data_IF_475232099443
#
_entry.id   IF_475232099443
#
_cell.length_a   1.000
_cell.length_b   1.000
_cell.length_c   1.000
_cell.angle_alpha   90.00
_cell.angle_beta   90.00
_cell.angle_gamma   90.00
#
_symmetry.space_group_name_H-M   'P 1'
#
loop_
_entity.id
_entity.type
_entity.pdbx_description
1 polymer ?
#
# COMPACT_ATOMS: atom_id res chain seq x y z
N UNK A 1 -40.23 -14.81 -75.60
CA UNK A 1 -38.86 -14.37 -76.07
C UNK A 1 -38.40 -13.87 -74.78
N UNK A 2 -37.40 -14.31 -74.75
CA UNK A 2 -35.94 -14.18 -73.30
C UNK A 2 -36.05 -13.20 -72.81
N UNK A 3 -35.41 -12.79 -71.42
CA UNK A 3 -34.80 -14.04 -70.96
C UNK A 3 -33.38 -13.05 -70.63
N UNK A 4 -33.33 -12.59 -69.15
CA UNK A 4 -32.70 -11.66 -68.80
C UNK A 4 -32.21 -12.18 -67.47
N UNK A 5 -31.39 -13.29 -66.75
CA UNK A 5 -31.22 -13.21 -65.51
C UNK A 5 -30.17 -12.34 -64.70
N UNK A 6 -30.10 -12.10 -63.72
CA UNK A 6 -29.02 -11.14 -62.89
C UNK A 6 -28.18 -11.34 -63.23
N UNK A 7 -26.95 -11.06 -62.57
CA UNK A 7 -25.48 -10.95 -62.90
C UNK A 7 -25.40 -11.79 -60.94
N UNK A 8 -24.62 -12.53 -61.37
CA UNK A 8 -23.69 -13.24 -60.02
C UNK A 8 -22.68 -12.06 -59.24
N UNK A 9 -22.83 -11.65 -57.90
CA UNK A 9 -22.23 -10.99 -57.36
C UNK A 9 -20.62 -12.11 -57.12
N UNK A 10 -19.51 -11.40 -57.40
CA UNK A 10 -18.00 -11.56 -57.08
C UNK A 10 -17.82 -12.10 -55.94
N UNK A 11 -17.68 -12.67 -55.30
CA UNK A 11 -16.94 -12.95 -53.76
C UNK A 11 -15.65 -12.43 -53.98
N UNK A 12 -15.55 -11.64 -53.09
CA UNK A 12 -14.20 -10.55 -52.55
C UNK A 12 -14.38 -11.41 -51.36
N UNK A 13 -13.36 -12.52 -51.39
CA UNK A 13 -12.44 -12.98 -50.18
C UNK A 13 -11.73 -11.85 -49.73
N UNK A 14 -12.42 -11.45 -48.45
CA UNK A 14 -11.47 -10.11 -47.35
C UNK A 14 -10.68 -11.26 -46.70
N UNK A 15 -9.46 -11.24 -46.39
CA UNK A 15 -8.32 -11.35 -46.10
C UNK A 15 -8.42 -11.22 -45.01
N UNK A 16 -8.42 -12.31 -43.84
CA UNK A 16 -8.27 -11.98 -41.92
C UNK A 16 -6.88 -11.13 -42.15
N UNK A 17 -6.22 -10.11 -41.63
CA UNK A 17 -5.68 -9.55 -40.49
C UNK A 17 -5.59 -11.03 -39.41
N UNK A 18 -4.61 -10.95 -39.27
CA UNK A 18 -3.71 -11.46 -37.56
C UNK A 18 -3.81 -11.03 -36.82
N UNK A 19 -5.09 -11.29 -35.26
CA UNK A 19 -5.35 -10.89 -34.61
C UNK A 19 -3.70 -10.29 -33.57
N UNK A 20 -3.16 -8.84 -33.23
CA UNK A 20 -1.69 -8.98 -32.29
C UNK A 20 -2.38 -10.28 -31.66
N UNK A 21 -1.94 -11.24 -31.05
CA UNK A 21 -1.49 -12.02 -29.69
C UNK A 21 -1.33 -10.65 -28.98
N UNK A 22 -1.90 -10.39 -27.96
CA UNK A 22 -1.47 -9.77 -26.75
C UNK A 22 -0.40 -11.39 -26.05
N UNK A 23 0.81 -10.84 -25.88
CA UNK A 23 1.54 -11.67 -25.13
C UNK A 23 1.27 -10.83 -24.03
N UNK A 24 0.49 -11.29 -22.83
CA UNK A 24 0.63 -11.49 -21.54
C UNK A 24 2.25 -12.04 -21.40
N UNK A 25 2.83 -11.26 -20.90
CA UNK A 25 4.24 -11.49 -20.25
C UNK A 25 3.92 -12.21 -19.01
N UNK A 26 3.92 -13.03 -18.56
CA UNK A 26 3.90 -13.98 -17.42
C UNK A 26 5.10 -12.78 -16.50
N UNK A 27 5.06 -12.84 -15.19
CA UNK A 27 5.92 -12.16 -14.98
C UNK A 27 7.71 -13.25 -14.29
N UNK A 28 8.14 -12.87 -14.60
CA UNK A 28 9.80 -13.68 -14.73
C UNK A 28 9.42 -14.38 -13.27
N UNK A 29 9.36 -15.63 -13.10
CA UNK A 29 9.53 -16.28 -12.44
C UNK A 29 11.08 -16.40 -11.74
N UNK A 30 11.60 -16.01 -10.62
CA UNK A 30 12.48 -16.14 -9.92
C UNK A 30 13.31 -16.90 -9.61
N UNK A 31 13.41 -17.75 -10.45
CA UNK A 31 14.56 -19.20 -10.39
C UNK A 31 15.74 -18.70 -11.13
N UNK A 32 16.36 -17.39 -10.04
CA UNK A 32 17.73 -17.51 -10.56
C UNK A 32 18.76 -17.44 -10.20
N UNK A 33 19.50 -18.54 -10.24
CA UNK A 33 20.37 -19.05 -9.51
C UNK A 33 20.96 -18.04 -9.04
N UNK A 34 21.98 -18.45 -7.67
CA UNK A 34 23.05 -17.42 -6.99
C UNK A 34 23.61 -16.67 -7.53
N UNK A 35 24.10 -16.18 -8.29
CA UNK A 35 24.60 -15.37 -9.41
C UNK A 35 25.18 -14.14 -8.42
N UNK A 36 26.20 -14.36 -7.49
CA UNK A 36 27.01 -13.16 -6.71
C UNK A 36 26.81 -11.82 -7.53
N UNK A 37 26.03 -10.87 -7.32
CA UNK A 37 25.84 -9.79 -8.07
C UNK A 37 27.22 -8.82 -7.52
N UNK A 38 28.33 -8.41 -8.63
CA UNK A 38 29.47 -7.81 -8.09
C UNK A 38 29.12 -6.51 -7.15
N UNK A 39 30.25 -6.73 -6.49
CA UNK A 39 30.29 -5.62 -5.38
C UNK A 39 31.65 -4.79 -5.43
N UNK A 40 32.14 -3.10 -5.54
CA UNK A 40 32.89 -3.25 -5.94
C UNK A 40 33.35 -1.64 -4.88
N UNK A 41 34.27 -1.42 -4.28
CA UNK A 41 34.14 -0.78 -3.32
C UNK A 41 34.78 0.90 -3.73
N UNK A 42 34.05 1.69 -3.13
CA UNK A 42 34.03 3.17 -3.78
C UNK A 42 34.35 4.06 -2.03
N UNK A 43 35.36 5.33 -2.55
CA UNK A 43 35.55 6.77 -1.55
C UNK A 43 36.40 5.85 -0.47
N UNK A 44 37.60 5.14 -0.69
CA UNK A 44 38.28 4.58 0.18
C UNK A 44 38.00 3.90 0.91
N UNK A 45 37.38 2.99 0.21
CA UNK A 45 36.89 1.53 1.18
C UNK A 45 34.80 2.05 2.19
N UNK A 46 34.84 3.09 2.06
CA UNK A 46 33.32 3.78 3.01
C UNK A 46 32.26 3.30 2.32
N UNK A 47 32.27 3.15 0.79
CA UNK A 47 31.02 2.47 0.36
C UNK A 47 31.73 1.89 -0.44
N UNK A 48 29.76 1.03 -0.81
CA UNK A 48 30.42 -0.35 -1.69
C UNK A 48 28.74 0.30 -2.84
N UNK A 49 29.69 -0.32 -4.03
CA UNK A 49 28.59 -0.39 -4.84
C UNK A 49 27.86 -1.54 -5.68
N UNK A 50 26.78 -1.85 -6.17
CA UNK A 50 26.46 -2.88 -6.75
C UNK A 50 25.82 -2.68 -7.73
N UNK A 51 25.98 -3.47 -8.78
CA UNK A 51 25.29 -3.01 -10.22
C UNK A 51 24.32 -4.58 -9.81
N UNK A 52 22.44 -3.95 -10.01
CA UNK A 52 21.59 -4.69 -9.89
C UNK A 52 20.54 -4.07 -11.30
N UNK A 53 20.83 -5.09 -11.99
CA UNK A 53 19.90 -4.94 -13.39
C UNK A 53 20.40 -3.66 -14.12
N UNK A 54 21.34 -3.33 -14.07
CA UNK A 54 21.63 -2.02 -14.32
C UNK A 54 21.51 -0.35 -13.92
N UNK A 55 20.96 -0.89 -12.50
CA UNK A 55 20.78 0.17 -11.17
C UNK A 55 21.95 0.30 -10.80
N UNK A 56 22.95 1.12 -10.08
CA UNK A 56 23.71 1.25 -9.60
C UNK A 56 23.42 1.84 -8.06
N UNK A 57 23.80 0.72 -7.00
CA UNK A 57 23.07 0.70 -5.66
C UNK A 57 24.44 1.22 -5.11
N UNK A 58 24.56 2.33 -4.26
CA UNK A 58 26.04 2.77 -3.69
C UNK A 58 25.25 3.39 -2.34
N UNK A 59 26.02 2.55 -1.53
CA UNK A 59 25.73 2.32 0.12
C UNK A 59 26.58 2.33 1.18
N UNK A 60 26.79 2.60 1.99
CA UNK A 60 27.82 2.70 2.97
C UNK A 60 28.14 0.99 3.43
N UNK A 61 29.54 0.35 3.46
CA UNK A 61 30.57 -0.69 3.37
C UNK A 61 30.29 -1.40 4.18
N UNK A 62 29.38 -1.27 5.31
CA UNK A 62 28.87 -2.24 6.40
C UNK A 62 27.59 -3.17 5.69
N UNK A 63 27.41 -2.81 4.83
CA UNK A 63 26.39 -3.69 3.58
C UNK A 63 27.25 -4.40 2.66
N UNK A 64 27.31 -5.81 3.28
CA UNK A 64 28.09 -6.44 2.60
C UNK A 64 27.50 -7.38 1.69
N UNK A 65 28.38 -7.77 0.27
CA UNK A 65 27.56 -9.11 -0.12
C UNK A 65 27.43 -10.44 0.67
N UNK A 66 26.25 -10.96 0.80
CA UNK A 66 25.65 -11.12 -0.58
C UNK A 66 24.68 -9.81 -0.71
N UNK A 67 23.97 -9.06 -1.96
CA UNK A 67 22.85 -8.61 -1.93
C UNK A 67 21.75 -9.28 -2.70
N UNK A 68 20.42 -9.22 -2.28
CA UNK A 68 19.49 -9.93 -3.66
C UNK A 68 18.63 -8.83 -3.78
N UNK A 69 18.21 -8.79 -4.90
CA UNK A 69 16.67 -8.17 -4.96
C UNK A 69 15.37 -9.19 -4.63
N UNK A 70 15.01 -7.96 -4.11
CA UNK A 70 13.80 -8.99 -3.36
C UNK A 70 12.43 -8.23 -3.93
N UNK A 71 12.32 -6.97 -4.75
CA UNK A 71 10.87 -6.87 -5.06
C UNK A 71 11.68 -5.53 -6.18
N UNK A 72 10.92 -4.80 -6.98
CA UNK A 72 10.98 -3.64 -7.52
C UNK A 72 9.61 -3.21 -7.80
N UNK A 73 9.72 -1.66 -7.09
CA UNK A 73 8.23 -1.21 -6.79
C UNK A 73 8.16 0.22 -8.09
N UNK A 74 7.60 1.06 -7.57
CA UNK A 74 6.98 1.99 -8.63
C UNK A 74 7.91 3.35 -8.17
N UNK A 75 8.66 3.17 -7.08
CA UNK A 75 9.68 4.38 -6.52
C UNK A 75 11.13 3.29 -6.65
N UNK A 76 11.45 2.22 -7.24
CA UNK A 76 12.75 1.95 -7.29
C UNK A 76 12.98 0.43 -6.93
N UNK A 77 13.74 0.29 -6.66
CA UNK A 77 14.27 -1.44 -6.22
C UNK A 77 14.65 -1.64 -4.87
N UNK A 78 13.75 -2.68 -4.60
CA UNK A 78 14.25 -3.16 -2.94
C UNK A 78 15.26 -4.54 -2.85
N UNK A 79 16.17 -4.35 -2.24
CA UNK A 79 16.84 -5.66 -1.80
C UNK A 79 17.59 -6.20 -0.92
N UNK A 80 17.30 -7.18 -0.18
CA UNK A 80 17.83 -7.29 0.97
C UNK A 80 19.55 -7.62 1.18
N UNK A 81 19.69 -7.39 2.14
CA UNK A 81 21.63 -7.09 2.56
C UNK A 81 21.21 -7.32 3.84
N UNK A 82 22.89 -7.69 4.46
CA UNK A 82 23.36 -7.89 5.47
C UNK A 82 24.23 -6.70 6.43
N UNK A 83 23.70 -6.17 7.25
CA UNK A 83 24.57 -4.97 7.95
C UNK A 83 25.12 -5.58 8.84
N UNK A 84 26.58 -5.84 8.41
CA UNK A 84 27.48 -6.48 9.61
C UNK A 84 28.25 -6.12 10.32
N UNK A 85 27.54 -4.92 10.84
CA UNK A 85 27.68 -3.72 11.77
C UNK A 85 27.05 -4.69 13.56
N UNK A 86 25.78 -4.70 12.75
CA UNK A 86 24.63 -5.20 13.78
C UNK A 86 24.03 -6.73 13.57
N UNK A 87 24.47 -7.70 12.44
CA UNK A 87 24.33 -8.97 11.62
C UNK A 87 23.13 -8.87 11.76
N UNK A 88 22.00 -7.46 11.16
CA UNK A 88 21.24 -8.08 10.99
C UNK A 88 20.40 -8.08 9.16
N UNK A 89 19.74 -8.79 8.93
CA UNK A 89 19.18 -8.58 7.49
C UNK A 89 18.37 -7.42 7.54
N UNK A 90 18.25 -6.43 6.15
CA UNK A 90 17.53 -5.52 6.50
C UNK A 90 17.10 -5.31 4.76
N UNK A 91 15.76 -4.76 4.36
CA UNK A 91 15.58 -4.71 3.06
C UNK A 91 16.15 -3.10 2.71
N UNK A 92 16.88 -2.95 1.85
CA UNK A 92 17.51 -1.42 1.23
C UNK A 92 16.42 -1.34 0.09
N UNK A 93 15.40 -0.35 0.09
CA UNK A 93 15.01 0.39 -0.59
C UNK A 93 15.56 2.04 -1.27
N UNK A 94 15.94 1.71 -2.36
CA UNK A 94 16.38 2.79 -3.07
C UNK A 94 15.69 3.63 -4.11
N UNK A 95 15.45 4.97 -3.53
CA UNK A 95 14.72 5.91 -3.92
C UNK A 95 15.44 6.77 -5.15
N UNK A 96 15.69 6.49 -6.50
CA UNK A 96 16.14 7.03 -7.66
C UNK A 96 15.79 8.69 -7.81
N UNK A 97 16.73 9.55 -7.67
CA UNK A 97 16.23 11.29 -8.13
C UNK A 97 15.56 11.55 -6.69
N UNK A 98 15.09 11.07 -5.99
CA UNK A 98 14.15 11.72 -4.66
C UNK A 98 14.00 13.09 -5.05
N UNK A 99 14.59 14.07 -5.43
CA UNK A 99 14.71 15.22 -5.26
C UNK A 99 14.32 16.04 -6.41
N UNK A 100 13.58 15.14 -7.48
CA UNK A 100 13.72 15.93 -8.88
C UNK A 100 12.60 16.34 -9.42
N UNK A 101 11.14 16.30 -8.20
CA UNK A 101 9.88 16.56 -7.78
C UNK A 101 9.73 17.00 -6.47
N UNK A 102 8.77 18.30 -6.36
CA UNK A 102 8.38 17.96 -4.93
C UNK A 102 7.28 17.17 -4.53
N UNK A 103 6.57 16.58 -5.07
CA UNK A 103 5.92 15.67 -4.98
C UNK A 103 6.65 14.13 -4.66
N UNK A 104 7.70 13.92 -5.15
CA UNK A 104 8.37 12.38 -4.23
C UNK A 104 9.19 13.09 -3.36
N UNK A 105 9.85 13.72 -2.85
CA UNK A 105 10.66 14.67 -1.90
C UNK A 105 9.54 14.61 -0.55
N UNK A 106 8.53 15.13 -0.67
CA UNK A 106 7.73 15.62 -0.17
C UNK A 106 6.87 14.08 1.09
N UNK A 107 6.58 12.74 -0.65
CA UNK A 107 6.01 11.56 -0.08
C UNK A 107 7.60 10.81 0.95
N UNK A 108 8.55 11.24 0.48
CA UNK A 108 9.69 10.54 1.13
C UNK A 108 10.30 10.88 2.29
N UNK A 109 9.92 12.17 2.03
CA UNK A 109 10.54 12.92 4.31
C UNK A 109 8.97 12.86 4.96
N UNK A 110 7.98 12.76 4.50
CA UNK A 110 6.76 12.20 5.09
C UNK A 110 6.73 10.54 5.91
N UNK A 111 7.24 9.68 5.33
CA UNK A 111 7.58 8.10 5.22
C UNK A 111 8.44 8.03 6.55
N UNK A 112 9.27 8.87 6.28
CA UNK A 112 10.63 8.86 7.49
C UNK A 112 10.07 9.32 8.51
N UNK A 113 9.80 10.68 8.40
CA UNK A 113 9.57 11.77 9.67
C UNK A 113 8.31 10.13 10.33
N UNK A 114 7.29 9.89 9.32
CA UNK A 114 5.82 9.35 10.38
C UNK A 114 6.79 7.81 10.85
N UNK A 115 7.46 6.81 10.11
CA UNK A 115 8.24 5.87 10.91
C UNK A 115 8.96 6.31 12.06
N UNK A 116 9.90 7.31 12.08
CA UNK A 116 10.73 7.56 13.01
C UNK A 116 9.83 7.86 14.14
N UNK A 117 8.72 8.12 14.12
CA UNK A 117 7.29 8.76 14.85
C UNK A 117 7.01 7.47 16.01
N UNK A 118 6.67 6.34 14.86
CA UNK A 118 5.56 5.29 15.22
C UNK A 118 6.71 4.33 15.86
N UNK A 119 8.07 4.62 15.94
CA UNK A 119 9.03 3.62 16.16
C UNK A 119 9.44 4.07 17.54
N UNK A 120 8.92 4.72 18.34
CA UNK A 120 9.15 5.37 19.50
C UNK A 120 8.69 4.71 20.62
N UNK A 121 9.66 3.96 21.55
CA UNK A 121 9.32 3.25 22.62
C UNK A 121 8.59 1.95 22.66
N UNK A 122 8.99 0.91 22.08
CA UNK A 122 8.66 -0.28 22.20
C UNK A 122 6.87 -0.64 21.87
N UNK A 123 6.16 0.80 20.95
CA UNK A 123 4.63 0.61 21.26
C UNK A 123 4.22 -0.16 19.91
N UNK A 124 4.50 -0.33 18.66
CA UNK A 124 3.59 -0.62 17.53
C UNK A 124 5.00 -1.87 16.71
N UNK A 125 4.68 -2.76 17.42
CA UNK A 125 4.59 -4.35 16.66
C UNK A 125 4.00 -4.01 14.82
N UNK A 126 3.20 -3.55 14.69
CA UNK A 126 2.54 -3.84 13.65
C UNK A 126 2.97 -2.69 12.27
N UNK A 127 3.84 -2.00 12.63
CA UNK A 127 4.47 -0.68 11.70
C UNK A 127 6.23 -1.44 11.59
N UNK A 128 6.10 -1.10 10.33
CA UNK A 128 7.27 -1.46 9.69
C UNK A 128 8.78 -0.37 10.56
N UNK A 129 9.90 -0.85 10.88
CA UNK A 129 10.80 -0.06 11.25
C UNK A 129 11.62 0.45 10.90
N UNK A 130 12.21 1.49 10.62
CA UNK A 130 13.83 1.89 9.97
C UNK A 130 14.64 1.56 10.83
N UNK A 131 15.74 0.74 9.73
CA UNK A 131 16.90 0.49 10.48
C UNK A 131 17.83 1.44 10.34
N UNK A 132 17.89 2.06 9.11
CA UNK A 132 19.13 2.88 8.56
C UNK A 132 18.77 4.00 7.27
N UNK A 133 19.15 5.26 7.30
CA UNK A 133 18.72 6.56 6.02
C UNK A 133 20.65 6.38 6.08
N UNK A 134 20.70 5.63 4.17
CA UNK A 134 22.50 5.49 4.29
C UNK A 134 22.66 7.04 3.45
N UNK A 135 23.97 7.76 4.47
CA UNK A 135 24.32 8.55 4.04
C UNK A 135 24.96 8.88 2.75
N UNK A 136 25.31 10.14 1.81
CA UNK A 136 25.57 9.84 0.37
C UNK A 136 27.14 9.96 0.74
N UNK A 137 28.02 9.56 -0.27
CA UNK A 137 29.48 9.92 0.03
C UNK A 137 29.73 11.22 0.23
N UNK A 138 28.56 11.95 -0.45
CA UNK A 138 29.09 13.40 -0.07
C UNK A 138 27.94 14.74 -0.09
N UNK A 139 27.76 15.22 0.38
CA UNK A 139 26.42 16.25 0.57
C UNK A 139 25.90 16.42 -1.00
N UNK A 140 26.76 17.14 -2.25
CA UNK A 140 26.34 17.49 -3.19
C UNK A 140 26.05 15.99 -4.37
N UNK A 141 26.39 15.00 -3.85
CA UNK A 141 26.25 13.46 -4.59
C UNK A 141 24.59 13.21 -3.85
N UNK A 142 24.06 13.86 -2.77
CA UNK A 142 22.67 13.46 -2.46
C UNK A 142 21.43 13.55 -2.99
N UNK A 143 21.11 12.72 -4.42
CA UNK A 143 19.83 13.06 -5.11
C UNK A 143 19.19 11.56 -5.01
N UNK A 144 20.30 10.39 -4.81
CA UNK A 144 19.34 9.16 -4.23
C UNK A 144 19.09 8.74 -2.98
N UNK A 145 17.95 8.48 -2.56
CA UNK A 145 17.74 8.42 -1.02
C UNK A 145 17.67 6.61 -0.72
N UNK A 146 18.39 6.17 0.16
CA UNK A 146 18.40 4.51 0.65
C UNK A 146 18.09 4.67 1.84
N UNK A 147 16.78 3.76 1.95
CA UNK A 147 16.27 3.16 3.39
C UNK A 147 16.31 1.48 3.75
N UNK A 148 16.84 1.49 5.02
CA UNK A 148 16.83 0.14 5.40
C UNK A 148 15.79 0.05 6.53
N UNK A 149 15.26 -0.92 5.92
CA UNK A 149 13.98 -1.27 6.67
C UNK A 149 14.32 -2.47 7.11
N UNK A 150 13.83 -2.90 8.30
CA UNK A 150 13.14 -4.33 8.77
C UNK A 150 12.62 -5.39 7.64
N UNK A 151 13.79 -6.69 7.27
CA UNK A 151 13.72 -7.61 6.43
C UNK A 151 12.33 -8.65 7.14
N UNK A 152 11.33 -8.63 6.37
CA UNK A 152 10.08 -9.39 6.02
C UNK A 152 10.31 -10.58 5.19
N UNK A 153 9.70 -11.45 5.38
CA UNK A 153 9.49 -12.47 4.56
C UNK A 153 8.97 -12.50 3.03
N UNK A 154 7.51 -12.25 3.23
CA UNK A 154 6.57 -11.70 1.82
C UNK A 154 5.67 -10.90 2.68
N UNK A 155 4.48 -10.48 1.84
CA UNK A 155 3.54 -9.75 1.99
C UNK A 155 2.67 -10.01 2.04
N UNK A 156 0.92 -9.74 2.26
CA UNK A 156 -0.21 -10.70 1.99
C UNK A 156 -0.77 -10.77 0.58
N UNK A 157 0.32 -9.94 -0.61
CA UNK A 157 -0.49 -10.17 -1.88
C UNK A 157 0.05 -11.56 -1.65
N UNK A 158 1.13 -12.15 -1.93
CA UNK A 158 1.77 -13.11 -2.12
C UNK A 158 0.60 -13.99 -1.51
N UNK A 159 0.87 -14.10 -0.45
CA UNK A 159 -0.07 -15.00 0.46
C UNK A 159 -1.28 -15.41 0.14
N UNK A 160 -2.39 -14.01 -0.84
CA UNK A 160 -2.87 -14.48 -1.08
C UNK A 160 -3.34 -15.11 -2.73
N UNK A 161 -2.27 -14.54 -3.69
CA UNK A 161 -2.19 -15.47 -4.66
C UNK A 161 -1.25 -17.09 -4.88
N UNK A 162 -0.71 -16.91 -3.45
CA UNK A 162 -0.40 -18.48 -2.96
C UNK A 162 -0.94 -19.54 -3.15
N UNK A 163 -1.16 -21.13 -3.39
CA UNK A 163 -2.13 -22.03 -3.19
C UNK A 163 -1.59 -22.54 -1.68
N UNK A 164 -1.18 -21.71 -1.38
CA UNK A 164 -1.24 -22.06 0.46
C UNK A 164 -2.33 -21.74 1.17
N UNK A 165 -2.90 -23.17 1.55
CA UNK A 165 -4.49 -23.12 2.71
C UNK A 165 -3.87 -21.99 3.63
N UNK A 166 -5.01 -20.89 4.07
CA UNK A 166 -5.23 -20.44 5.04
C UNK A 166 -6.51 -21.05 6.20
N UNK A 167 -6.00 -21.08 7.23
CA UNK A 167 -7.48 -21.65 8.30
C UNK A 167 -7.63 -20.24 8.76
N UNK A 168 -9.33 -20.64 9.45
CA UNK A 168 -9.97 -19.43 9.91
C UNK A 168 -8.97 -18.32 11.20
N UNK A 169 -8.22 -19.55 11.90
CA UNK A 169 -7.54 -18.77 12.44
C UNK A 169 -5.69 -17.98 12.11
N UNK A 170 -5.64 -18.13 11.35
CA UNK A 170 -4.89 -17.83 10.60
C UNK A 170 -5.71 -16.18 9.45
N UNK A 171 -6.73 -16.30 9.41
CA UNK A 171 -7.47 -15.29 8.63
C UNK A 171 -7.70 -14.34 9.94
N UNK A 172 -8.35 -14.70 11.09
CA UNK A 172 -8.64 -13.83 12.35
C UNK A 172 -7.40 -13.19 12.96
N UNK A 173 -6.35 -13.87 12.70
CA UNK A 173 -4.68 -13.22 13.60
C UNK A 173 -4.00 -12.29 12.62
N UNK A 174 -4.67 -12.39 11.55
CA UNK A 174 -4.04 -11.13 10.51
C UNK A 174 -4.84 -10.12 10.44
N UNK A 175 -6.24 -10.09 10.30
CA UNK A 175 -7.34 -9.19 10.81
C UNK A 175 -7.04 -8.26 12.17
N UNK A 176 -6.88 -8.92 12.69
CA UNK A 176 -6.52 -8.37 14.72
C UNK A 176 -5.29 -7.77 14.25
N UNK A 177 -4.00 -8.46 13.81
CA UNK A 177 -2.83 -7.46 13.73
C UNK A 177 -3.42 -6.32 13.11
N UNK A 178 -3.80 -6.37 11.79
CA UNK A 178 -3.88 -4.77 11.03
C UNK A 178 -4.81 -3.75 11.63
N UNK A 179 -5.95 -4.15 12.27
CA UNK A 179 -6.94 -3.72 13.06
C UNK A 179 -6.03 -3.12 14.19
N UNK A 180 -5.01 -4.13 14.82
CA UNK A 180 -4.50 -3.68 16.36
C UNK A 180 -3.14 -2.28 15.85
N UNK A 181 -2.69 -2.57 14.81
CA UNK A 181 -1.82 -1.46 14.00
C UNK A 181 -2.39 -0.31 13.64
N UNK A 182 -3.55 -0.52 13.11
CA UNK A 182 -4.55 0.64 12.70
C UNK A 182 -4.84 1.59 14.23
N UNK A 183 -5.30 0.94 15.06
CA UNK A 183 -5.78 1.63 16.22
C UNK A 183 -4.74 2.27 16.94
N UNK A 184 -3.35 2.34 16.79
CA UNK A 184 -2.14 2.78 16.97
C UNK A 184 -2.22 4.28 16.40
N UNK A 185 -2.13 3.80 14.58
CA UNK A 185 -1.92 4.57 13.62
C UNK A 185 -2.66 5.31 13.62
N UNK A 186 -4.55 5.38 13.69
CA UNK A 186 -5.55 6.61 14.47
C UNK A 186 -5.23 7.03 15.31
N UNK A 187 -4.62 6.62 16.32
CA UNK A 187 -4.46 7.13 17.39
C UNK A 187 -3.48 8.24 17.68
N UNK A 188 -2.58 8.16 16.85
CA UNK A 188 -1.14 9.27 16.19
C UNK A 188 -2.24 10.51 15.36
N UNK A 189 -3.46 10.54 15.25
CA UNK A 189 -3.79 11.02 14.27
C UNK A 189 -3.28 10.65 12.49
N UNK A 190 -2.91 10.20 12.44
CA UNK A 190 -2.17 9.76 11.24
C UNK A 190 -3.58 8.51 10.40
N UNK A 191 -4.16 9.22 9.27
CA UNK A 191 -4.82 8.39 7.70
C UNK A 191 -3.57 7.51 7.22
N UNK A 192 -3.54 6.13 6.88
CA UNK A 192 -2.70 5.53 5.79
C UNK A 192 -3.01 5.61 4.52
N UNK A 193 -3.99 5.72 4.29
CA UNK A 193 -5.27 6.37 2.83
C UNK A 193 -4.59 5.39 1.41
N UNK A 194 -3.69 4.55 1.87
CA UNK A 194 -3.09 3.41 0.81
C UNK A 194 -3.05 2.03 1.42
N UNK A 195 -4.12 1.68 2.24
CA UNK A 195 -3.99 0.52 2.65
C UNK A 195 -4.51 -0.53 1.30
N UNK A 196 -3.77 -1.91 1.27
CA UNK A 196 -3.47 -3.26 0.29
C UNK A 196 -2.69 -4.39 0.47
N UNK A 197 -2.75 -5.29 0.07
CA UNK A 197 -2.38 -6.10 0.37
C UNK A 197 -0.93 -6.55 0.55
N UNK A 198 -0.47 -5.67 -0.50
CA UNK A 198 1.20 -5.57 -1.10
C UNK A 198 1.54 -4.60 0.40
N UNK A 199 1.01 -3.73 0.40
CA UNK A 199 1.32 -2.88 1.55
C UNK A 199 1.60 -3.27 3.06
N UNK A 200 0.76 -4.82 3.28
CA UNK A 200 0.89 -5.60 4.76
C UNK A 200 2.34 -6.85 4.49
N UNK A 201 3.34 -6.43 5.15
CA UNK A 201 4.01 -7.29 5.43
C UNK A 201 4.05 -8.59 6.30
N UNK A 202 4.53 -9.54 6.09
CA UNK A 202 4.63 -10.76 7.08
C UNK A 202 6.15 -11.68 6.82
N UNK A 203 6.28 -12.10 8.31
CA UNK A 203 7.39 -12.74 8.39
C UNK A 203 6.87 -14.18 8.65
N UNK A 204 7.98 -15.64 8.99
CA UNK A 204 7.76 -16.66 8.67
C UNK A 204 6.48 -16.97 10.28
N UNK A 205 6.56 -16.60 11.19
CA UNK A 205 5.69 -16.89 11.80
C UNK A 205 4.40 -15.89 11.58
N UNK A 206 4.25 -15.46 11.02
CA UNK A 206 2.85 -14.90 10.51
C UNK A 206 2.44 -13.27 11.17
N UNK A 207 3.45 -12.89 11.45
CA UNK A 207 3.67 -11.73 11.99
C UNK A 207 3.13 -10.27 10.79
N UNK A 208 2.55 -9.22 11.58
CA UNK A 208 2.14 -8.53 10.03
C UNK A 208 2.71 -7.39 10.62
N UNK A 209 3.23 -6.65 9.48
CA UNK A 209 4.01 -4.97 9.69
C UNK A 209 2.72 -4.23 8.41
N UNK A 210 2.37 -2.95 8.94
CA UNK A 210 2.11 -2.08 7.64
C UNK A 210 3.00 -1.05 7.04
N UNK A 211 3.09 -1.31 5.97
CA UNK A 211 4.19 -0.25 5.46
C UNK A 211 3.56 1.04 4.54
N UNK A 212 4.84 1.59 3.82
CA UNK A 212 4.19 2.68 3.05
C UNK A 212 3.53 3.58 3.10
N UNK A 213 3.99 4.71 4.38
CA UNK A 213 3.37 5.66 4.57
C UNK A 213 3.45 6.88 3.56
N UNK A 214 3.89 6.46 2.40
CA UNK A 214 4.35 7.65 1.60
C UNK A 214 2.81 8.73 1.29
N UNK A 215 1.85 8.35 0.83
CA UNK A 215 0.01 8.43 1.09
C UNK A 215 -0.37 9.23 2.38
N UNK A 216 0.15 8.92 3.43
CA UNK A 216 -0.21 9.05 4.77
C UNK A 216 -0.78 10.54 5.05
N UNK A 217 -1.80 11.30 5.98
CA UNK A 217 -1.93 12.23 6.11
C UNK A 217 -2.39 12.35 7.78
N UNK A 218 -2.79 13.70 8.61
CA UNK A 218 -3.02 13.74 9.51
C UNK A 218 -4.46 14.22 9.23
N UNK A 219 -5.81 13.52 10.21
CA UNK A 219 -6.86 13.65 10.02
C UNK A 219 -7.80 15.21 9.47
N UNK A 220 -6.84 16.12 10.28
CA UNK A 220 -7.40 17.84 10.30
C UNK A 220 -6.96 18.20 8.56
N UNK A 221 -6.41 17.86 7.72
CA UNK A 221 -6.30 18.02 6.57
C UNK A 221 -6.84 17.46 5.36
N UNK A 222 -7.42 18.76 4.50
CA UNK A 222 -8.09 18.48 3.93
C UNK A 222 -7.45 18.34 2.44
N UNK A 223 -7.18 17.45 2.23
CA UNK A 223 -6.37 17.41 0.58
C UNK A 223 -6.70 16.60 -0.22
N UNK A 224 -7.54 16.79 -1.63
CA UNK A 224 -7.73 16.00 -2.75
C UNK A 224 -6.60 15.45 -3.32
N UNK A 225 -6.77 13.77 -2.78
CA UNK A 225 -5.98 12.97 -3.37
C UNK A 225 -5.51 12.80 -4.91
N UNK A 226 -4.53 13.27 -5.07
CA UNK A 226 -4.40 12.85 -6.51
C UNK A 226 -4.04 11.73 -6.96
N UNK A 227 -4.94 11.63 -8.05
CA UNK A 227 -5.87 10.81 -8.84
C UNK A 227 -4.70 9.82 -9.21
N UNK A 228 -3.02 10.15 -9.38
CA UNK A 228 -2.10 9.13 -10.38
C UNK A 228 -2.11 7.91 -9.54
N UNK A 229 -1.74 6.84 -9.96
CA UNK A 229 -0.83 5.80 -10.04
C UNK A 229 -1.43 5.00 -8.63
N UNK A 230 -2.12 4.65 -7.84
CA UNK A 230 -2.62 4.44 -7.03
C UNK A 230 -3.63 2.95 -7.17
N UNK A 231 -3.86 2.14 -6.86
CA UNK A 231 -4.81 0.78 -7.02
C UNK A 231 -6.01 1.60 -6.18
N UNK A 232 -6.67 2.14 -6.89
CA UNK A 232 -8.24 2.21 -6.54
C UNK A 232 -8.74 1.02 -5.85
N UNK A 233 -8.72 -0.22 -5.83
CA UNK A 233 -10.01 -1.22 -5.33
C UNK A 233 -10.10 -1.61 -4.17
N UNK A 234 -9.05 -0.50 -3.40
CA UNK A 234 -9.27 -0.54 -1.81
C UNK A 234 -10.00 0.79 -1.40
N UNK A 235 -10.08 1.66 -2.19
CA UNK A 235 -10.52 2.85 -2.18
C UNK A 235 -12.09 3.40 -1.28
N UNK A 236 -12.21 3.37 -0.27
CA UNK A 236 -13.63 4.08 -0.05
C UNK A 236 -14.50 5.00 -0.48
N UNK A 237 -15.79 5.12 -0.32
CA UNK A 237 -17.14 5.67 -1.36
C UNK A 237 -16.70 6.96 -1.53
N UNK A 238 -16.16 7.58 -0.06
CA UNK A 238 -15.86 8.69 -0.11
C UNK A 238 -14.90 9.75 -1.23
N UNK A 239 -13.84 8.51 -1.14
CA UNK A 239 -12.74 9.25 -1.88
C UNK A 239 -12.82 8.87 -3.42
N UNK A 240 -13.75 7.98 -3.82
CA UNK A 240 -14.29 7.96 -5.29
C UNK A 240 -15.09 8.84 -5.56
N UNK A 241 -15.84 9.58 -4.11
CA UNK A 241 -16.59 10.57 -4.84
C UNK A 241 -16.23 12.14 -4.30
N UNK A 242 -14.74 12.36 -4.13
CA UNK A 242 -13.77 13.24 -4.01
C UNK A 242 -14.16 14.26 -3.05
N UNK A 243 -14.54 13.54 -1.91
CA UNK A 243 -15.31 14.34 -0.54
C UNK A 243 -14.10 14.70 -0.11
N UNK A 244 -13.97 16.18 0.35
CA UNK A 244 -12.61 16.54 1.17
C UNK A 244 -12.67 16.09 2.83
N UNK A 245 -13.82 15.88 3.25
CA UNK A 245 -13.95 15.68 4.18
C UNK A 245 -14.08 13.57 4.72
N UNK A 246 -12.76 13.16 5.02
CA UNK A 246 -13.04 11.81 5.33
C UNK A 246 -11.92 11.89 6.48
N UNK A 247 -12.38 10.83 6.92
CA UNK A 247 -11.69 10.11 8.30
C UNK A 247 -11.15 8.71 8.52
N UNK A 248 -11.02 8.38 9.56
CA UNK A 248 -10.48 7.20 9.83
C UNK A 248 -11.01 5.75 9.09
N UNK A 249 -12.48 5.85 9.03
CA UNK A 249 -13.18 5.37 8.35
C UNK A 249 -12.50 4.80 6.95
N UNK A 250 -11.93 5.75 6.35
CA UNK A 250 -11.56 5.20 4.72
C UNK A 250 -10.88 3.97 5.03
N UNK A 251 -9.45 4.07 5.94
CA UNK A 251 -8.56 2.86 6.41
C UNK A 251 -9.80 1.78 6.68
N UNK A 252 -10.50 1.40 7.92
CA UNK A 252 -11.76 0.31 7.96
C UNK A 252 -12.36 0.13 6.79
N UNK A 253 -12.63 0.83 5.74
CA UNK A 253 -13.25 0.41 4.51
C UNK A 253 -11.77 -0.30 3.28
N UNK A 254 -10.77 -0.02 3.46
CA UNK A 254 -9.66 -0.96 2.92
C UNK A 254 -9.42 -2.16 3.56
N UNK A 255 -9.74 -2.25 4.92
CA UNK A 255 -9.63 -3.28 5.55
C UNK A 255 -10.39 -4.29 5.43
N UNK A 256 -11.81 -3.90 5.15
CA UNK A 256 -12.96 -4.84 4.82
C UNK A 256 -12.62 -5.60 3.04
N UNK A 257 -12.30 -4.75 2.55
CA UNK A 257 -12.01 -5.35 0.76
C UNK A 257 -10.54 -5.85 1.18
N UNK A 258 -9.67 -5.77 2.05
CA UNK A 258 -8.52 -6.91 1.71
C UNK A 258 -8.99 -8.04 2.49
N UNK A 259 -9.78 -7.97 4.16
CA UNK A 259 -9.76 -8.99 4.68
C UNK A 259 -11.15 -10.01 3.58
N UNK A 260 -11.89 -9.59 2.51
CA UNK A 260 -12.80 -10.19 2.06
C UNK A 260 -11.69 -11.03 1.08
N UNK A 261 -10.97 -10.24 0.24
CA UNK A 261 -9.96 -10.68 -0.98
C UNK A 261 -9.22 -11.88 0.05
N UNK A 262 -8.70 -11.90 1.06
CA UNK A 262 -7.88 -13.20 2.32
C UNK A 262 -8.85 -14.39 2.11
N UNK A 263 -9.63 -13.79 1.98
CA UNK A 263 -11.40 -14.82 2.59
C UNK A 263 -11.15 -16.05 0.98
N UNK A 264 -11.67 -14.79 0.43
CA UNK A 264 -12.23 -15.22 -1.49
C UNK A 264 -11.26 -15.55 -2.34
N UNK A 265 -9.79 -15.34 -1.79
CA UNK A 265 -8.52 -15.32 -2.96
C UNK A 265 -8.80 -14.55 -4.22
N UNK A 266 -9.99 -13.62 -4.19
CA UNK A 266 -9.97 -12.22 -5.01
C UNK A 266 -10.39 -11.16 -4.91
N UNK A 267 -9.87 -9.90 -5.83
CA UNK A 267 -10.60 -8.79 -5.39
C UNK A 267 -11.59 -8.28 -5.60
N UNK A 268 -12.26 -7.54 -4.37
CA UNK A 268 -13.69 -7.49 -3.99
C UNK A 268 -14.18 -7.21 -5.31
N UNK A 269 -13.29 -6.12 -5.32
CA UNK A 269 -13.85 -4.92 -6.25
C UNK A 269 -12.96 -4.36 -7.12
N UNK A 270 -12.24 -4.59 -8.34
CA UNK A 270 -11.59 -4.75 -9.01
C UNK A 270 -11.95 -3.67 -10.45
N UNK A 271 -11.82 -2.77 -9.90
CA UNK A 271 -12.67 -1.66 -10.92
C UNK A 271 -11.47 -1.18 -12.19
N UNK A 272 -11.88 -1.17 -13.12
CA UNK A 272 -10.76 -0.55 -14.23
C UNK A 272 -10.66 0.77 -14.54
N UNK A 273 -11.72 1.44 -13.76
CA UNK A 273 -11.39 3.28 -13.67
C UNK A 273 -12.19 3.75 -12.49
N UNK A 274 -12.05 4.73 -12.48
CA UNK A 274 -12.81 5.32 -11.03
C UNK A 274 -14.42 4.90 -11.41
N UNK A 275 -15.16 4.63 -12.27
CA UNK A 275 -16.55 4.71 -12.46
C UNK A 275 -17.02 3.97 -12.32
N UNK A 276 -16.35 2.69 -12.86
CA UNK A 276 -16.08 1.52 -12.86
C UNK A 276 -16.10 0.68 -11.39
N UNK A 277 -15.51 0.95 -10.69
CA UNK A 277 -14.94 0.96 -9.28
C UNK A 277 -16.44 1.11 -8.09
N UNK A 278 -16.79 2.67 -8.80
CA UNK A 278 -17.88 2.99 -8.20
C UNK A 278 -19.11 1.98 -7.88
N UNK A 279 -18.97 1.63 -9.54
CA UNK A 279 -20.57 0.66 -9.52
C UNK A 279 -20.32 -0.41 -9.27
N UNK A 280 -19.04 -1.10 -8.80
CA UNK A 280 -18.72 -2.58 -8.42
C UNK A 280 -19.13 -2.31 -7.07
N UNK A 281 -18.86 -1.14 -6.31
CA UNK A 281 -19.26 -1.39 -5.02
C UNK A 281 -20.73 -1.05 -4.89
N UNK A 282 -21.39 -0.18 -5.94
CA UNK A 282 -22.87 -0.06 -5.62
C UNK A 282 -23.63 -1.18 -6.16
N UNK A 283 -23.08 -2.03 -6.58
CA UNK A 283 -23.95 -3.49 -6.86
C UNK A 283 -23.78 -4.17 -6.17
N UNK A 284 -22.95 -4.57 -5.50
CA UNK A 284 -22.71 -5.43 -4.13
C UNK A 284 -23.66 -4.73 -2.98
N UNK A 285 -23.40 -3.68 -2.64
CA UNK A 285 -23.88 -3.32 -1.43
C UNK A 285 -25.00 -2.30 -1.44
N UNK A 286 -25.22 -2.37 -2.93
CA UNK A 286 -26.83 -1.63 -3.32
C UNK A 286 -26.70 -0.56 -3.01
N UNK A 287 -27.80 0.60 -3.80
CA UNK A 287 -27.89 1.42 -4.24
C UNK A 287 -27.88 2.60 -2.95
N UNK A 288 -27.12 3.36 -2.57
CA UNK A 288 -27.48 3.96 -0.90
C UNK A 288 -28.72 4.72 -0.86
N UNK A 289 -29.16 4.55 0.19
CA UNK A 289 -30.36 5.67 0.53
C UNK A 289 -30.21 6.74 0.45
N UNK A 290 -30.91 8.21 1.08
CA UNK A 290 -30.77 9.21 0.92
C UNK A 290 -30.06 10.29 2.19
N UNK A 291 -30.74 9.16 2.93
CA UNK A 291 -30.15 9.14 4.56
C UNK A 291 -28.78 9.28 4.39
N UNK A 292 -27.76 8.10 3.99
CA UNK A 292 -26.65 7.14 3.63
C UNK A 292 -25.77 8.45 2.51
N UNK A 293 -26.67 9.01 1.78
CA UNK A 293 -25.67 10.51 0.99
C UNK A 293 -25.78 11.43 1.31
N UNK A 294 -26.31 11.81 2.98
CA UNK A 294 -26.24 13.12 3.63
C UNK A 294 -24.85 13.45 3.22
N UNK A 295 -23.83 12.86 3.70
CA UNK A 295 -22.53 13.41 4.00
C UNK A 295 -21.66 13.71 2.63
N UNK A 296 -22.36 13.31 1.62
CA UNK A 296 -21.96 13.92 0.26
C UNK A 296 -22.34 15.39 -0.40
N UNK A 297 -21.56 15.87 -1.05
CA UNK A 297 -21.79 17.10 -1.85
C UNK A 297 -23.19 17.47 -2.77
N UNK A 298 -24.00 17.88 -3.09
CA UNK A 298 -24.97 18.20 -4.29
C UNK A 298 -24.46 17.01 -5.44
N UNK A 299 -23.29 17.43 -6.01
CA UNK A 299 -22.69 17.13 -7.18
C UNK A 299 -22.24 15.09 -7.10
N UNK A 300 -22.01 15.08 -6.13
CA UNK A 300 -21.59 13.80 -5.43
C UNK A 300 -22.93 12.86 -5.66
N UNK A 301 -24.05 13.61 -4.94
CA UNK A 301 -25.29 12.90 -4.86
C UNK A 301 -26.11 12.38 -5.68
N UNK A 302 -26.56 14.34 -6.65
CA UNK A 302 -26.98 13.74 -8.36
C UNK A 302 -26.68 12.59 -8.53
N UNK A 303 -24.93 12.60 -9.04
CA UNK A 303 -24.59 11.59 -9.60
C UNK A 303 -24.68 10.24 -9.31
N UNK A 304 -24.65 10.48 -7.87
CA UNK A 304 -25.29 8.59 -7.78
C UNK A 304 -27.00 7.89 -7.89
N UNK A 305 -27.80 9.31 -8.03
CA UNK A 305 -29.32 8.82 -8.55
C UNK A 305 -29.13 8.97 -9.43
N UNK A 306 -27.96 9.20 -10.80
CA UNK A 306 -28.38 9.00 -11.66
C UNK A 306 -27.56 7.74 -12.17
N UNK A 307 -27.69 7.12 -11.35
CA UNK A 307 -26.89 5.19 -11.74
C UNK A 307 -28.16 4.12 -11.59
N UNK A 308 -27.69 3.20 -12.38
CA UNK A 308 -28.98 1.98 -12.12
C UNK A 308 -29.15 2.03 -10.71
N UNK A 309 -30.71 1.84 -10.38
CA UNK A 309 -30.84 1.16 -8.87
C UNK A 309 -30.40 -0.19 -9.16
N UNK A 310 -29.72 -0.85 -7.84
CA UNK A 310 -29.18 -2.04 -7.59
C UNK A 310 -29.87 -2.41 -6.31
N UNK A 311 -30.50 -3.21 -5.96
CA UNK A 311 -30.59 -4.12 -4.83
C UNK A 311 -29.31 -4.96 -3.88
N UNK A 312 -29.28 -4.34 -2.71
CA UNK A 312 -28.26 -5.09 -1.81
C UNK A 312 -27.88 -6.18 -2.53
N UNK A 313 -27.57 -7.29 -2.51
CA UNK A 313 -26.51 -8.59 -2.70
C UNK A 313 -26.60 -9.17 -1.06
N UNK A 314 -27.03 -10.45 -1.10
CA UNK A 314 -26.28 -11.71 0.08
C UNK A 314 -25.17 -11.60 0.31
N UNK A 315 -24.47 -11.34 1.21
CA UNK A 315 -22.96 -11.64 1.31
C UNK A 315 -22.93 -13.29 1.61
N UNK A 316 -23.68 -13.09 2.60
CA UNK A 316 -23.54 -14.97 2.76
C UNK A 316 -24.34 -15.97 1.23
N UNK A 317 -24.76 -15.44 0.44
CA UNK A 317 -25.26 -16.28 -0.62
C UNK A 317 -24.06 -16.22 -0.85
N UNK A 318 -23.25 -15.04 -1.38
CA UNK A 318 -22.24 -14.53 -2.79
C UNK A 318 -20.94 -15.58 -2.11
N UNK A 319 -20.69 -15.65 -0.68
CA UNK A 319 -19.37 -16.29 -0.54
C UNK A 319 -20.05 -17.11 0.58
N UNK A 320 -20.39 -17.98 0.48
CA UNK A 320 -21.32 -19.45 0.81
C UNK A 320 -19.97 -20.26 2.03
N UNK A 321 -18.67 -20.08 1.71
CA UNK A 321 -17.30 -20.99 2.42
C UNK A 321 -17.05 -19.66 3.45
N UNK A 322 -17.54 -18.68 3.63
CA UNK A 322 -17.15 -17.41 4.62
C UNK A 322 -18.02 -17.55 6.05
N UNK A 323 -16.86 -17.63 7.24
CA UNK A 323 -17.81 -17.80 8.09
C UNK A 323 -18.69 -16.50 8.67
N UNK A 324 -19.84 -16.84 9.21
CA UNK A 324 -20.99 -16.01 9.30
C UNK A 324 -20.59 -14.72 10.02
N UNK A 325 -19.29 -14.83 11.03
CA UNK A 325 -19.71 -13.75 11.77
C UNK A 325 -18.54 -12.82 11.22
N UNK A 326 -17.32 -13.85 9.92
CA UNK A 326 -16.50 -12.59 9.50
C UNK A 326 -17.59 -11.60 8.24
N UNK A 327 -18.66 -11.96 7.88
CA UNK A 327 -19.20 -11.80 7.11
C UNK A 327 -19.96 -10.40 7.88
N UNK A 328 -20.75 -10.68 8.56
CA UNK A 328 -20.69 -9.77 9.57
C UNK A 328 -20.18 -8.73 9.86
N UNK A 329 -18.77 -8.94 10.44
CA UNK A 329 -18.31 -7.95 10.18
C UNK A 329 -17.19 -7.12 9.09
N UNK A 330 -17.66 -7.88 7.94
CA UNK A 330 -17.04 -7.45 6.66
C UNK A 330 -18.08 -5.87 6.21
N UNK A 331 -19.57 -6.75 6.67
CA UNK A 331 -20.59 -5.73 6.04
C UNK A 331 -20.78 -4.51 7.50
N UNK A 332 -20.06 -4.50 8.11
CA UNK A 332 -20.02 -3.14 9.13
C UNK A 332 -18.50 -2.30 8.82
N UNK A 333 -17.57 -3.35 8.20
CA UNK A 333 -16.57 -2.21 7.65
C UNK A 333 -16.74 -1.65 5.92
N UNK A 334 -17.34 -2.47 5.49
CA UNK A 334 -18.30 -1.85 3.83
C UNK A 334 -19.48 -1.27 3.73
N UNK A 335 -19.86 -0.59 4.88
CA UNK A 335 -21.08 0.45 4.89
C UNK A 335 -20.79 1.50 4.33
N UNK A 336 -21.45 1.99 3.47
CA UNK A 336 -21.19 3.44 2.43
C UNK A 336 -20.89 4.20 3.33
N UNK A 337 -22.17 4.93 4.36
CA UNK A 337 -22.32 5.82 5.10
C UNK A 337 -20.71 5.70 5.96
N UNK A 338 -19.43 6.84 6.22
CA UNK A 338 -18.55 6.48 7.10
C UNK A 338 -18.62 6.86 8.28
N UNK A 339 -20.21 7.81 8.58
CA UNK A 339 -20.61 7.87 9.74
C UNK A 339 -20.98 6.70 10.56
N UNK A 340 -21.60 5.49 9.66
CA UNK A 340 -22.40 4.43 10.59
C UNK A 340 -21.41 3.45 10.23
N UNK A 341 -19.93 3.52 9.72
CA UNK A 341 -19.25 2.42 9.12
C UNK A 341 -18.50 1.85 10.68
N UNK A 342 -18.43 0.86 10.74
CA UNK A 342 -17.73 0.58 12.17
C UNK A 342 -16.36 0.62 12.44
N UNK A 343 -16.23 1.13 13.64
CA UNK A 343 -14.88 2.10 14.19
C UNK A 343 -13.74 1.08 13.62
N UNK A 344 -12.62 1.20 14.23
CA UNK A 344 -11.28 0.41 14.54
C UNK A 344 -11.65 -0.58 16.16
N UNK A 345 -11.92 0.17 16.78
CA UNK A 345 -12.00 -0.35 18.57
C UNK A 345 -13.28 -1.30 18.34
N UNK A 346 -14.09 -0.71 17.69
CA UNK A 346 -15.34 -1.70 17.87
C UNK A 346 -15.22 -3.28 16.77
N UNK A 347 -14.74 -2.72 15.81
CA UNK A 347 -14.06 -3.62 14.78
C UNK A 347 -13.28 -4.97 15.87
N UNK A 348 -12.26 -4.37 16.45
CA UNK A 348 -11.11 -5.09 17.68
C UNK A 348 -12.43 -6.12 18.21
N UNK A 349 -13.49 -5.42 18.69
CA UNK A 349 -14.03 -6.40 20.03
C UNK A 349 -15.45 -6.74 19.46
N UNK A 350 -15.47 -7.18 17.64
CA UNK A 350 -16.43 -8.09 17.24
C UNK A 350 -16.49 -9.40 17.95
N UNK A 351 -17.68 -10.21 18.03
CA UNK A 351 -17.62 -11.18 18.46
C UNK A 351 -16.24 -12.34 17.24
N UNK A 352 -16.39 -11.85 16.48
CA UNK A 352 -15.22 -12.96 15.34
C UNK A 352 -13.62 -12.45 15.79
N UNK A 353 -13.55 -12.05 16.34
CA UNK A 353 -12.07 -11.44 16.80
C UNK A 353 -12.02 -11.76 18.77
N UNK A 354 -13.20 -12.18 19.03
CA UNK A 354 -13.24 -12.28 20.56
C UNK A 354 -12.51 -13.45 21.45
N UNK A 355 -11.31 -14.17 20.83
CA UNK A 355 -10.27 -15.03 21.21
C UNK A 355 -8.72 -14.21 20.93
N UNK A 356 -9.14 -12.89 20.27
CA UNK A 356 -7.58 -12.40 20.43
C UNK A 356 -7.59 -11.19 21.03
N UNK A 357 -8.68 -10.37 21.09
CA UNK A 357 -9.10 -9.09 21.58
C UNK A 357 -8.62 -9.06 22.70
N UNK A 358 -7.76 -8.25 23.47
CA UNK A 358 -7.14 -7.52 24.53
C UNK A 358 -6.65 -6.07 24.59
N UNK A 359 -7.64 -5.51 25.41
CA UNK A 359 -7.04 -3.94 25.37
C UNK A 359 -6.01 -4.06 26.13
N UNK A 360 -5.13 -4.57 27.05
CA UNK A 360 -4.06 -4.23 27.45
C UNK A 360 -3.26 -4.74 26.86
N UNK A 361 -3.23 -5.16 25.66
CA UNK A 361 -2.06 -5.42 24.61
C UNK A 361 -2.21 -4.72 23.24
N UNK A 362 -3.78 -3.57 23.50
CA UNK A 362 -3.97 -3.03 22.10
C UNK A 362 -3.13 -1.72 22.41
N UNK A 363 -1.96 -1.47 21.94
CA UNK A 363 -1.48 0.36 22.61
C UNK A 363 -2.12 1.63 21.34
N UNK A 364 -2.25 2.39 22.34
CA UNK A 364 -2.65 4.12 21.66
C UNK A 364 -1.22 4.62 21.53
N UNK A 365 -1.13 5.95 20.67
CA UNK A 365 -0.38 6.90 20.57
C UNK A 365 -0.59 7.50 21.43
N UNK A 366 0.70 7.64 22.57
CA UNK A 366 0.50 8.96 23.56
C UNK A 366 0.75 10.44 22.89
N UNK A 367 1.26 10.40 21.87
CA UNK A 367 1.88 11.81 21.31
C UNK A 367 1.19 11.88 19.90
N UNK A 368 0.11 12.92 19.30
CA UNK A 368 0.09 12.61 18.61
C UNK A 368 0.63 13.52 17.01
N UNK A 369 0.76 12.89 16.11
CA UNK A 369 2.07 13.22 14.83
C UNK A 369 1.89 14.45 14.76
N UNK A 370 2.73 15.42 14.22
CA UNK A 370 2.46 16.66 13.87
C UNK A 370 2.97 16.88 12.33
N UNK A 371 2.11 17.39 11.86
CA UNK A 371 3.35 17.32 10.08
C UNK A 371 3.01 18.70 9.99
N UNK A 372 3.88 19.49 11.06
CA UNK A 372 3.92 21.01 10.85
C UNK A 372 4.93 21.59 9.88
N UNK A 373 5.45 20.41 9.36
CA UNK A 373 6.97 20.78 8.44
C UNK A 373 6.41 20.55 6.87
N UNK A 374 4.88 20.15 6.84
CA UNK A 374 3.90 20.46 5.42
C UNK A 374 3.65 21.73 5.63
N UNK A 375 3.01 22.05 6.23
CA UNK A 375 2.30 23.24 6.64
C UNK A 375 3.00 24.91 5.84
N UNK A 376 4.24 24.46 5.78
CA UNK A 376 5.49 25.43 5.24
C UNK A 376 5.84 25.27 3.95
N UNK A 377 5.98 26.42 3.24
CA UNK A 377 5.80 25.96 1.48
C UNK A 377 7.41 24.89 1.48
N UNK A 378 7.93 24.16 2.06
CA UNK A 378 8.99 23.33 1.58
C UNK A 378 9.86 23.45 0.32
N UNK A 379 11.04 23.83 0.22
CA UNK A 379 11.27 23.50 -1.12
C UNK A 379 12.08 22.39 -1.32
N UNK A 380 12.44 21.73 -2.55
CA UNK A 380 13.29 20.52 -2.45
C UNK A 380 14.37 20.33 -1.94
N UNK A 381 15.73 21.46 -1.82
CA UNK A 381 16.42 21.37 -1.17
C UNK A 381 16.45 21.68 0.63
N UNK A 382 15.61 22.09 0.85
CA UNK A 382 14.65 22.03 2.69
C UNK A 382 14.50 20.85 2.77
N UNK A 383 13.85 20.13 1.94
CA UNK A 383 13.44 18.48 2.09
C UNK A 383 14.79 17.61 2.29
N UNK A 384 15.07 17.93 1.30
CA UNK A 384 16.74 17.11 0.85
C UNK A 384 17.39 17.17 2.55
N UNK A 385 18.03 18.37 2.90
CA UNK A 385 18.14 19.09 3.76
C UNK A 385 18.07 17.91 5.41
N UNK A 386 16.43 17.78 5.07
CA UNK A 386 15.80 17.48 6.58
C UNK A 386 16.08 16.09 6.11
N UNK A 387 16.11 15.32 4.93
CA UNK A 387 16.37 13.67 5.29
C UNK A 387 17.73 13.62 5.14
N UNK A 388 18.65 14.29 5.07
CA UNK A 388 20.40 14.41 4.95
C UNK A 388 20.66 14.33 6.75
N UNK A 389 19.44 15.06 7.44
CA UNK A 389 19.91 15.37 8.69
C UNK A 389 19.15 13.73 9.57
N UNK A 390 17.98 13.42 9.10
CA UNK A 390 17.99 11.92 9.50
C UNK A 390 18.64 10.52 9.00
N UNK A 391 19.40 10.90 7.75
CA UNK A 391 20.80 10.16 7.80
C UNK A 391 21.72 10.32 8.99
N UNK A 392 22.47 11.39 8.78
CA UNK A 392 23.17 11.68 9.68
C UNK A 392 22.94 11.77 11.42
N UNK A 393 21.79 11.09 11.32
CA UNK A 393 20.97 10.55 12.84
C UNK A 393 21.75 9.17 13.34
N UNK A 394 21.23 8.46 12.39
CA UNK A 394 21.75 6.86 11.92
C UNK A 394 23.17 6.88 11.97
N UNK A 395 23.83 7.97 11.48
CA UNK A 395 25.24 7.29 10.95
C UNK A 395 26.32 8.58 11.50
N UNK A 396 26.52 9.30 12.65
CA UNK A 396 26.72 10.14 13.07
C UNK A 396 28.25 10.60 12.80
N UNK A 397 28.99 9.49 12.65
CA UNK A 397 30.22 9.19 12.04
C UNK A 397 30.77 9.65 10.52
N UNK A 398 29.28 10.16 9.27
CA UNK A 398 29.14 10.78 8.88
C UNK A 398 29.59 11.78 8.35
N UNK A 399 29.05 12.62 9.50
CA UNK A 399 28.81 14.18 10.18
C UNK A 399 30.50 14.63 9.63
N UNK A 400 30.57 16.21 8.60
CA UNK A 400 31.32 16.23 7.93
C UNK A 400 31.72 17.63 9.20
N UNK A 401 32.76 17.70 9.74
CA UNK A 401 33.39 19.07 10.47
C UNK A 401 33.28 20.64 10.03
#
# INVERSE_FOLDING_TARGET
MEGGGPPQAADTEMAEQPNPQHHQQQPPQMGIGLENIPATLSHGGRFIQYNIFGNIFEVTAKYKPPIMPIGKGAYGIVCSALNSETNEQVALKKIANAFDNKIDAKRTLREIKLLRHMDHENVDEQVVAIRDIIPPPKRECFNDVYIAYELMDTDLHQIIRSNQALSEEHCQYFLYQILRGLKYIHSANVLHRDLKPSNLLLNANCDLKICDFGLARVTSESDFMTEYVVTRWYRAPELLLNSSDYTAAIDVWSVGCIFMELMDRKPLFPGRDHVHQLRLLIELIGTPSEAELGFLNANARRYIQQLPLYHRQSFTEKFPTVHPLAIDLVEKMLTFDPRLRITVEDALAHPYLSSLHDLSDEPVCMTPFNFDFEQHALTEEQMKELIYREALTFNPEYVQP
#
